data_IF_411948271640
#
_entry.id   IF_411948271640
#
_cell.length_a   1.000
_cell.length_b   1.000
_cell.length_c   1.000
_cell.angle_alpha   90.00
_cell.angle_beta   90.00
_cell.angle_gamma   90.00
#
_symmetry.space_group_name_H-M   'P 1'
#
loop_
_entity.id
_entity.type
_entity.pdbx_description
1 polymer ?
#
# COMPACT_ATOMS: atom_id res chain seq x y z
N UNK A 1 33.76 11.99 20.07
CA UNK A 1 33.01 11.07 18.46
C UNK A 1 31.91 11.79 17.94
N UNK A 2 31.84 12.51 16.97
CA UNK A 2 30.17 13.03 16.75
C UNK A 2 29.86 12.10 15.54
N UNK A 3 28.38 11.53 15.67
CA UNK A 3 27.70 10.93 15.04
C UNK A 3 26.73 11.65 14.20
N UNK A 4 26.79 11.15 12.54
CA UNK A 4 26.11 11.86 11.72
C UNK A 4 25.37 10.80 10.99
N UNK A 5 23.99 11.34 11.24
CA UNK A 5 23.07 10.65 10.98
C UNK A 5 22.52 10.66 9.11
N UNK A 6 23.25 9.76 8.26
CA UNK A 6 23.52 9.77 7.12
C UNK A 6 21.81 9.61 6.29
N UNK A 7 20.92 8.52 6.38
CA UNK A 7 19.86 8.20 6.31
C UNK A 7 19.36 7.30 7.37
N UNK A 8 17.79 8.29 7.67
CA UNK A 8 16.89 7.64 8.48
C UNK A 8 16.04 6.78 7.56
N UNK A 9 15.54 5.45 7.58
CA UNK A 9 14.16 4.87 6.84
C UNK A 9 12.86 4.74 7.84
N UNK A 10 11.54 4.82 7.71
CA UNK A 10 10.74 5.55 8.91
C UNK A 10 10.02 4.42 7.91
N UNK A 11 9.13 3.59 8.66
CA UNK A 11 7.75 2.63 8.39
C UNK A 11 6.81 3.54 9.28
N UNK A 12 5.63 4.16 8.68
CA UNK A 12 4.55 4.22 10.08
C UNK A 12 3.39 3.79 9.85
N UNK A 13 2.91 3.16 10.67
CA UNK A 13 2.10 2.51 11.07
C UNK A 13 0.87 2.54 11.73
N UNK A 14 -0.80 2.73 11.31
CA UNK A 14 -1.38 3.35 12.38
C UNK A 14 -2.80 2.03 12.22
N UNK A 15 -3.77 1.85 12.74
CA UNK A 15 -5.15 1.84 12.45
C UNK A 15 -6.48 2.78 12.47
N UNK A 16 -6.82 3.21 11.41
CA UNK A 16 -7.88 4.18 11.20
C UNK A 16 -9.53 3.48 11.21
N UNK A 17 -9.74 4.30 12.84
CA UNK A 17 -10.95 4.23 13.61
C UNK A 17 -11.48 4.76 13.50
N UNK A 18 -12.67 4.88 14.20
CA UNK A 18 -13.78 5.84 14.42
C UNK A 18 -13.43 6.99 15.71
N UNK A 19 -12.74 5.95 16.65
CA UNK A 19 -12.06 6.68 17.75
C UNK A 19 -11.16 7.95 17.42
N UNK A 20 -10.67 7.74 16.40
CA UNK A 20 -9.71 8.86 15.94
C UNK A 20 -10.27 9.47 14.96
N UNK A 21 -11.85 9.88 14.64
CA UNK A 21 -12.50 10.60 14.14
C UNK A 21 -12.29 10.01 12.19
N UNK A 22 -12.23 8.79 12.24
CA UNK A 22 -11.95 8.13 10.57
C UNK A 22 -13.32 7.24 10.78
N UNK A 23 -14.23 7.45 9.83
CA UNK A 23 -15.09 6.76 9.91
C UNK A 23 -15.16 6.46 7.91
N UNK A 24 -14.27 5.21 7.80
CA UNK A 24 -14.36 4.65 6.45
C UNK A 24 -15.50 3.69 6.01
N UNK A 25 -15.65 3.69 4.98
CA UNK A 25 -17.01 2.31 4.62
C UNK A 25 -16.09 1.51 4.01
N UNK A 26 -15.77 0.49 4.47
CA UNK A 26 -14.65 -0.56 3.91
C UNK A 26 -15.78 -1.41 2.85
N UNK A 27 -16.89 -1.44 3.21
CA UNK A 27 -17.68 -2.06 2.08
C UNK A 27 -18.02 -1.38 1.33
N UNK A 28 -17.57 -0.42 1.02
CA UNK A 28 -18.32 0.56 -0.72
C UNK A 28 -16.63 0.57 -1.20
N UNK A 29 -15.89 0.60 -0.56
CA UNK A 29 -14.17 0.62 -1.13
C UNK A 29 -14.23 -0.50 -1.81
N UNK A 30 -14.90 -2.02 -1.03
CA UNK A 30 -13.87 -3.01 -1.57
C UNK A 30 -14.86 -3.91 -2.58
N UNK A 31 -16.48 -3.22 -2.62
CA UNK A 31 -17.52 -2.79 -4.16
C UNK A 31 -16.77 -2.63 -5.23
N UNK A 32 -16.21 -0.93 -5.14
CA UNK A 32 -15.24 -0.72 -5.85
C UNK A 32 -14.40 -0.99 -6.51
N UNK A 33 -13.24 -2.10 -5.58
CA UNK A 33 -12.24 -2.79 -5.64
C UNK A 33 -13.06 -4.00 -6.65
N UNK A 34 -13.56 -4.90 -6.04
CA UNK A 34 -14.09 -6.14 -7.12
C UNK A 34 -14.54 -5.87 -8.17
N UNK A 35 -15.41 -4.64 -8.14
CA UNK A 35 -15.81 -4.16 -9.94
C UNK A 35 -14.31 -3.55 -10.63
N UNK A 36 -13.33 -2.66 -10.43
CA UNK A 36 -12.39 -2.40 -10.67
C UNK A 36 -11.54 -3.78 -11.41
N UNK A 37 -11.89 -5.04 -10.43
CA UNK A 37 -10.54 -6.19 -10.48
C UNK A 37 -11.48 -6.69 -11.67
N UNK A 38 -12.55 -7.03 -11.75
CA UNK A 38 -13.38 -7.80 -12.44
C UNK A 38 -12.86 -6.85 -14.12
N UNK A 39 -13.11 -5.79 -13.88
CA UNK A 39 -13.04 -4.62 -15.50
C UNK A 39 -11.69 -4.63 -16.17
N UNK A 40 -10.22 -5.10 -14.84
CA UNK A 40 -8.80 -5.24 -15.49
C UNK A 40 -8.96 -6.15 -16.01
N UNK A 41 -9.10 -7.75 -15.43
CA UNK A 41 -9.14 -8.78 -15.80
C UNK A 41 -9.88 -8.56 -17.09
N UNK A 42 -10.80 -8.18 -17.58
CA UNK A 42 -11.29 -8.89 -19.25
C UNK A 42 -10.74 -7.79 -20.01
N UNK A 43 -10.43 -6.42 -19.90
CA UNK A 43 -9.11 -5.47 -20.60
C UNK A 43 -7.61 -6.44 -20.80
N UNK A 44 -7.57 -7.41 -19.64
CA UNK A 44 -6.46 -8.01 -20.02
C UNK A 44 -6.03 -9.26 -20.62
N UNK A 45 -7.74 -9.80 -20.95
CA UNK A 45 -7.70 -11.10 -21.87
C UNK A 45 -7.80 -10.68 -23.22
N UNK A 46 -8.43 -9.47 -23.30
CA UNK A 46 -8.52 -8.63 -24.75
C UNK A 46 -7.47 -8.08 -25.49
N UNK A 47 -6.33 -7.94 -24.89
CA UNK A 47 -5.06 -7.12 -24.70
C UNK A 47 -3.56 -7.57 -24.98
N UNK A 48 -3.76 -8.96 -24.17
CA UNK A 48 -2.82 -10.12 -24.39
C UNK A 48 -1.57 -8.96 -23.24
N UNK A 49 -1.83 -8.37 -22.29
CA UNK A 49 -0.80 -7.24 -21.72
C UNK A 49 -0.22 -8.20 -20.72
N UNK A 50 0.70 -8.63 -20.58
CA UNK A 50 1.32 -9.16 -19.26
C UNK A 50 2.14 -8.78 -18.34
N UNK A 51 2.30 -7.32 -18.34
CA UNK A 51 2.46 -6.33 -17.86
C UNK A 51 1.82 -5.55 -16.80
N UNK A 52 0.82 -6.01 -16.78
CA UNK A 52 0.16 -4.99 -15.59
C UNK A 52 -1.00 -5.96 -14.74
N UNK A 53 -0.32 -7.48 -14.24
CA UNK A 53 -0.99 -8.83 -13.76
C UNK A 53 -0.96 -8.29 -12.08
N UNK A 54 -0.39 -7.37 -11.64
CA UNK A 54 -0.13 -6.88 -10.18
C UNK A 54 -1.19 -5.58 -10.13
N UNK A 55 -1.49 -4.45 -10.74
CA UNK A 55 -1.98 -3.47 -10.87
C UNK A 55 -3.07 -3.22 -11.37
N UNK A 56 -4.49 -3.74 -10.21
CA UNK A 56 -6.03 -3.62 -10.43
C UNK A 56 -6.62 -2.18 -10.54
N UNK A 57 -6.65 -1.36 -11.38
CA UNK A 57 -7.30 -0.19 -11.13
C UNK A 57 -8.56 -0.09 -10.08
N UNK A 58 -8.91 1.09 -9.73
CA UNK A 58 -9.84 1.27 -9.05
C UNK A 58 -10.51 2.61 -9.06
N UNK A 59 -12.07 2.41 -9.67
CA UNK A 59 -12.51 3.36 -9.61
C UNK A 59 -12.72 4.67 -8.16
N UNK A 60 -12.57 6.19 -8.74
CA UNK A 60 -12.86 6.80 -7.53
C UNK A 60 -13.83 6.77 -6.97
N UNK A 61 -13.96 6.99 -5.83
CA UNK A 61 -15.38 7.39 -4.89
C UNK A 61 -14.98 7.81 -3.91
N UNK A 62 -16.69 8.41 -3.28
CA UNK A 62 -16.60 9.38 -1.64
C UNK A 62 -15.09 8.87 -1.09
N UNK A 63 -15.46 7.54 -0.75
CA UNK A 63 -14.62 6.61 0.89
C UNK A 63 -13.71 6.45 0.51
N UNK A 64 -12.93 6.40 -1.22
CA UNK A 64 -11.51 6.50 -1.36
C UNK A 64 -10.90 8.19 -1.19
N UNK A 65 -11.40 9.45 -1.35
CA UNK A 65 -11.40 10.89 -1.23
C UNK A 65 -11.50 10.85 0.52
N UNK A 66 -12.54 9.89 1.13
CA UNK A 66 -12.07 10.40 2.91
C UNK A 66 -10.68 9.20 2.94
N UNK A 67 -10.61 8.26 2.68
CA UNK A 67 -9.26 7.47 2.68
C UNK A 67 -8.21 8.23 2.58
N UNK A 68 -8.04 8.98 1.10
CA UNK A 68 -6.67 9.56 0.90
C UNK A 68 -6.68 10.71 2.06
N UNK A 69 -7.58 12.19 2.18
CA UNK A 69 -7.84 12.97 2.99
C UNK A 69 -6.94 12.08 4.65
N UNK A 70 -7.54 11.17 5.41
CA UNK A 70 -7.18 10.31 6.43
C UNK A 70 -5.79 10.05 6.48
N UNK A 71 -5.11 9.52 5.08
CA UNK A 71 -3.50 8.98 4.80
C UNK A 71 -3.23 10.64 4.96
N UNK A 72 -3.44 11.31 4.25
CA UNK A 72 -2.24 12.94 4.29
C UNK A 72 -2.52 13.88 5.69
N UNK A 73 -3.44 13.08 6.60
CA UNK A 73 -3.95 13.85 7.80
C UNK A 73 -2.87 12.64 8.91
N UNK A 74 -2.93 11.82 8.62
CA UNK A 74 -2.06 10.67 9.66
C UNK A 74 -0.34 11.02 8.89
N UNK A 75 -0.11 11.11 8.23
CA UNK A 75 1.13 11.40 7.61
C UNK A 75 1.58 12.59 7.87
N UNK A 76 1.08 13.65 7.93
CA UNK A 76 1.27 15.37 8.39
C UNK A 76 1.58 15.22 9.56
N UNK A 77 0.52 14.50 10.44
CA UNK A 77 1.10 14.65 12.25
C UNK A 77 2.28 13.77 12.61
N UNK A 78 2.66 12.69 11.84
CA UNK A 78 3.72 12.08 11.99
C UNK A 78 4.98 12.74 11.62
N UNK A 79 5.41 13.30 10.08
CA UNK A 79 6.14 13.99 9.75
C UNK A 79 6.29 15.43 9.37
N UNK A 80 5.16 16.35 9.55
CA UNK A 80 4.93 17.60 9.70
C UNK A 80 5.11 17.94 8.42
N UNK A 81 4.65 17.28 7.29
CA UNK A 81 5.20 17.16 5.54
C UNK A 81 3.70 16.87 5.10
N UNK A 82 3.13 17.55 3.92
CA UNK A 82 2.55 17.43 2.98
C UNK A 82 2.74 16.46 2.13
N UNK A 83 1.53 16.16 1.60
CA UNK A 83 2.05 14.68 0.32
C UNK A 83 0.69 14.80 -0.69
N UNK A 84 1.03 14.77 -2.27
CA UNK A 84 -0.23 14.60 -2.83
C UNK A 84 -0.35 13.16 -3.57
N UNK A 85 -1.04 12.67 -3.99
CA UNK A 85 -1.67 11.88 -4.18
C UNK A 85 -1.30 11.28 -5.71
N UNK A 86 -0.68 10.60 -6.57
CA UNK A 86 -0.28 10.20 -7.28
C UNK A 86 -0.61 8.97 -8.52
N UNK A 87 -0.70 7.70 -7.78
CA UNK A 87 -1.46 6.54 -8.23
C UNK A 87 -2.33 6.08 -7.20
N UNK A 88 -3.00 5.00 -7.61
CA UNK A 88 -3.84 4.38 -6.77
C UNK A 88 -4.24 3.34 -7.77
N UNK A 89 -4.31 1.82 -6.65
CA UNK A 89 -4.79 0.82 -7.39
C UNK A 89 -5.03 -0.76 -5.73
N UNK A 90 -5.62 -1.58 -6.62
CA UNK A 90 -6.08 -2.43 -5.71
C UNK A 90 -5.42 -3.94 -5.57
N UNK A 91 -5.03 -4.90 -4.75
CA UNK A 91 -4.37 -5.43 -4.67
C UNK A 91 -5.15 -6.59 -3.72
N UNK A 92 -5.82 -8.08 -4.42
CA UNK A 92 -6.74 -9.09 -3.96
C UNK A 92 -5.52 -10.06 -3.82
N UNK A 93 -5.54 -10.83 -3.11
CA UNK A 93 -4.89 -11.89 -2.91
C UNK A 93 -5.92 -13.01 -2.27
N UNK A 94 -6.26 -13.83 -2.89
CA UNK A 94 -6.79 -15.07 -2.60
C UNK A 94 -6.18 -16.36 -2.18
N UNK A 95 -7.15 -17.87 -1.34
CA UNK A 95 -5.80 -18.09 -0.68
C UNK A 95 -4.75 -19.10 -1.01
N UNK A 96 -3.75 -18.95 -1.05
CA UNK A 96 -2.35 -19.21 -0.52
C UNK A 96 -1.88 -18.31 -1.67
N UNK A 97 -2.48 -17.25 -1.96
CA UNK A 97 -1.59 -16.13 -3.08
C UNK A 97 -0.60 -15.42 -2.24
N UNK A 98 0.25 -15.22 -2.79
CA UNK A 98 1.86 -14.34 -2.51
C UNK A 98 1.85 -13.42 -3.27
N UNK A 99 2.23 -12.08 -2.89
CA UNK A 99 2.87 -10.90 -4.16
C UNK A 99 4.38 -11.64 -3.85
N UNK A 100 4.73 -11.01 -5.58
CA UNK A 100 6.79 -10.62 -5.43
C UNK A 100 6.67 -9.50 -4.65
N UNK A 101 8.12 -9.32 -4.29
CA UNK A 101 8.76 -8.55 -3.49
C UNK A 101 9.19 -7.49 -4.79
N UNK A 102 8.45 -6.28 -4.30
CA UNK A 102 8.63 -4.96 -5.94
C UNK A 102 8.61 -3.68 -4.62
N UNK A 103 9.05 -2.41 -5.58
CA UNK A 103 8.87 -1.25 -5.22
C UNK A 103 7.97 -0.67 -5.63
N UNK A 104 7.53 0.78 -5.47
CA UNK A 104 6.91 1.38 -6.46
C UNK A 104 7.33 2.31 -6.98
N UNK A 105 8.53 2.34 -7.46
CA UNK A 105 9.61 3.15 -8.35
C UNK A 105 8.95 2.85 -9.63
N UNK A 106 9.63 3.71 -10.82
CA UNK A 106 8.72 3.41 -11.91
C UNK A 106 10.03 3.14 -13.03
N UNK A 107 10.00 2.00 -13.54
CA UNK A 107 11.13 1.54 -14.45
C UNK A 107 12.10 2.69 -14.97
N UNK A 108 11.01 3.16 -16.06
CA UNK A 108 11.69 4.05 -16.98
C UNK A 108 11.69 5.81 -16.59
N UNK A 109 11.34 5.99 -15.31
CA UNK A 109 12.17 7.33 -14.41
C UNK A 109 12.24 7.73 -13.23
N UNK A 110 12.89 7.25 -13.06
CA UNK A 110 13.39 7.79 -11.53
C UNK A 110 12.76 8.78 -10.73
N UNK A 111 13.11 9.84 -11.57
CA UNK A 111 12.73 11.15 -11.43
C UNK A 111 11.04 11.51 -11.04
N UNK A 112 10.30 10.89 -11.85
CA UNK A 112 8.58 10.82 -11.77
C UNK A 112 8.26 9.87 -10.37
N UNK A 113 9.17 8.96 -10.32
CA UNK A 113 8.82 7.97 -8.91
C UNK A 113 8.52 8.71 -8.13
N UNK A 114 7.37 7.86 -7.34
CA UNK A 114 6.29 8.41 -5.84
C UNK A 114 7.73 8.20 -4.56
N UNK A 115 7.29 8.93 -3.83
CA UNK A 115 8.25 9.24 -2.43
C UNK A 115 8.00 8.09 -1.60
N UNK A 116 6.28 8.37 -1.74
CA UNK A 116 5.96 7.43 -0.77
C UNK A 116 5.32 6.52 -1.02
N UNK A 117 4.99 5.31 -0.61
CA UNK A 117 3.96 4.29 -0.65
C UNK A 117 3.05 4.26 0.40
N UNK A 118 1.79 3.71 0.45
CA UNK A 118 0.91 3.41 1.60
C UNK A 118 0.13 2.66 1.23
N UNK A 119 -0.23 1.50 1.61
CA UNK A 119 -0.80 0.44 2.07
C UNK A 119 -2.15 0.46 2.89
N UNK A 120 -3.23 0.67 2.75
CA UNK A 120 -4.41 0.21 3.37
C UNK A 120 -4.90 -0.92 3.64
N UNK A 121 -5.24 -1.89 4.56
CA UNK A 121 -6.00 -2.88 4.71
C UNK A 121 -7.85 -2.89 4.54
N UNK A 122 -7.88 -2.85 3.23
CA UNK A 122 -9.33 -2.65 3.14
C UNK A 122 -10.80 -3.70 3.81
N UNK A 123 -9.73 -5.14 3.37
CA UNK A 123 -10.97 -6.34 3.72
C UNK A 123 -10.00 -7.15 3.89
N UNK A 124 -9.50 -7.76 5.20
CA UNK A 124 -8.57 -8.44 5.18
C UNK A 124 -8.88 -9.74 6.33
N UNK A 125 -8.64 -10.23 6.67
CA UNK A 125 -8.58 -11.59 7.97
C UNK A 125 -7.48 -11.09 8.63
N UNK A 126 -7.69 -11.14 9.94
CA UNK A 126 -6.78 -11.08 10.93
C UNK A 126 -5.61 -12.02 11.10
N UNK A 127 -4.27 -11.32 10.96
CA UNK A 127 -3.26 -12.31 11.03
C UNK A 127 -3.15 -13.65 10.23
N UNK A 128 -4.43 -13.56 8.99
CA UNK A 128 -4.05 -14.81 7.63
C UNK A 128 -2.50 -14.39 7.17
N UNK A 129 -2.23 -13.10 7.03
CA UNK A 129 -0.86 -12.86 6.04
C UNK A 129 0.28 -11.81 6.74
N UNK A 130 0.84 -11.35 6.13
CA UNK A 130 2.00 -10.32 6.77
C UNK A 130 2.67 -9.44 5.44
N UNK A 131 2.31 -8.03 6.14
CA UNK A 131 3.06 -7.36 4.55
C UNK A 131 4.96 -7.56 5.52
N UNK A 132 5.76 -7.50 4.74
CA UNK A 132 6.66 -7.66 4.39
C UNK A 132 7.90 -6.76 4.02
N UNK A 133 8.51 -5.79 4.40
CA UNK A 133 9.54 -4.76 4.10
C UNK A 133 10.66 -5.34 4.21
N UNK A 134 11.42 -4.97 3.04
CA UNK A 134 12.54 -5.08 2.58
C UNK A 134 13.45 -4.12 2.86
N UNK A 135 14.83 -4.26 3.35
CA UNK A 135 15.44 -3.11 4.00
C UNK A 135 16.97 -3.57 3.79
N UNK A 136 17.92 -2.39 3.31
CA UNK A 136 19.50 -2.61 3.59
C UNK A 136 19.53 -1.84 5.08
N UNK A 137 20.79 -1.82 5.68
CA UNK A 137 21.26 -1.55 6.79
C UNK A 137 22.97 -1.42 7.10
N UNK A 138 23.47 -0.82 7.49
CA UNK A 138 24.70 -0.51 7.21
C UNK A 138 25.96 -2.01 7.34
N UNK A 139 25.20 -2.27 8.00
CA UNK A 139 25.15 -3.96 8.35
C UNK A 139 25.15 -5.07 8.19
N UNK A 140 23.83 -4.95 7.42
CA UNK A 140 23.22 -6.23 6.69
C UNK A 140 22.31 -5.68 5.85
N UNK A 141 22.69 -6.69 4.75
CA UNK A 141 21.49 -6.77 3.27
C UNK A 141 20.24 -7.84 3.98
N UNK A 142 19.60 -7.07 2.67
CA UNK A 142 18.07 -8.02 3.16
C UNK A 142 17.24 -8.10 3.89
N UNK A 143 17.41 -7.53 5.15
CA UNK A 143 16.63 -7.28 6.41
C UNK A 143 15.23 -7.16 5.90
N UNK A 144 14.53 -8.01 6.81
CA UNK A 144 13.26 -8.35 7.13
C UNK A 144 12.07 -7.83 8.34
N UNK A 145 11.65 -7.04 7.61
CA UNK A 145 10.46 -6.40 8.73
C UNK A 145 8.92 -6.94 8.76
N UNK A 146 8.56 -8.06 9.94
CA UNK A 146 6.99 -8.36 9.35
C UNK A 146 6.02 -7.13 10.46
N UNK A 147 5.18 -7.36 9.42
CA UNK A 147 3.75 -6.49 9.99
C UNK A 147 2.68 -7.37 9.89
N UNK A 148 2.01 -7.86 10.56
CA UNK A 148 0.41 -8.44 10.99
C UNK A 148 -0.22 -7.17 10.18
N UNK A 149 -1.50 -8.12 9.81
CA UNK A 149 -2.62 -7.49 8.85
C UNK A 149 -3.48 -7.22 9.81
N UNK A 150 -4.56 -6.55 9.74
CA UNK A 150 -6.11 -6.54 10.12
C UNK A 150 -6.49 -5.28 9.23
N UNK A 151 -7.75 -4.81 9.80
CA UNK A 151 -8.75 -4.21 8.74
C UNK A 151 -8.71 -2.89 9.38
N UNK A 152 -8.95 -1.69 8.22
CA UNK A 152 -8.54 -0.62 8.86
C UNK A 152 -6.65 0.00 8.87
N UNK A 153 -6.10 -1.25 9.36
CA UNK A 153 -4.69 -0.81 9.08
C UNK A 153 -4.13 -0.32 8.34
N UNK A 154 -3.47 0.81 8.03
CA UNK A 154 -2.61 1.86 7.51
C UNK A 154 -0.92 1.38 7.58
N UNK A 155 -0.18 2.12 5.97
CA UNK A 155 0.99 1.04 6.40
C UNK A 155 1.87 2.71 5.56
N UNK A 156 2.70 3.26 5.84
CA UNK A 156 3.46 4.78 4.84
C UNK A 156 4.71 4.06 4.89
N UNK A 157 5.36 3.53 3.93
CA UNK A 157 7.14 3.78 3.87
C UNK A 157 7.36 4.32 2.55
N UNK A 158 8.87 5.06 2.77
CA UNK A 158 9.45 5.38 0.98
C UNK A 158 8.95 4.28 0.18
N UNK A 159 8.82 5.07 -1.14
CA UNK A 159 8.70 4.02 -1.99
C UNK A 159 10.09 3.10 -3.17
N UNK A 160 11.01 3.65 -1.97
CA UNK A 160 12.07 2.81 -2.41
C UNK A 160 12.71 1.46 -1.78
N UNK A 161 11.92 1.22 -1.03
CA UNK A 161 12.00 0.18 -0.22
C UNK A 161 11.01 -1.00 -1.15
N UNK A 162 11.68 -2.41 -1.02
CA UNK A 162 11.34 -3.84 -1.43
C UNK A 162 9.76 -4.19 -0.20
N UNK A 163 8.64 -4.50 -0.83
CA UNK A 163 7.66 -5.25 0.13
C UNK A 163 7.01 -6.48 -0.81
N UNK A 164 6.64 -7.07 -0.19
CA UNK A 164 5.25 -8.16 -0.26
C UNK A 164 4.82 -8.61 0.57
N UNK A 165 3.59 -9.28 0.23
CA UNK A 165 2.50 -9.99 1.34
C UNK A 165 3.02 -11.45 1.26
N UNK A 166 2.74 -12.23 2.39
CA UNK A 166 3.25 -13.40 2.70
C UNK A 166 2.11 -14.17 1.82
N UNK A 167 1.95 -15.09 1.48
CA UNK A 167 1.10 -16.42 1.58
C UNK A 167 -0.48 -15.74 2.06
N UNK A 168 -1.71 -16.13 1.90
CA UNK A 168 -2.98 -15.93 2.56
C UNK A 168 -3.69 -17.12 2.97
N UNK A 169 -3.36 -17.82 4.24
CA UNK A 169 -3.75 -18.41 4.94
C UNK A 169 -5.20 -18.47 5.29
N UNK A 170 -5.62 -17.71 4.83
CA UNK A 170 -7.45 -17.36 4.97
C UNK A 170 -8.27 -18.38 3.37
N UNK A 171 -8.97 -18.64 3.50
CA UNK A 171 -10.21 -19.07 2.77
C UNK A 171 -10.75 -17.89 2.27
N UNK A 172 -10.90 -16.97 3.01
CA UNK A 172 -11.52 -15.57 2.33
C UNK A 172 -10.24 -14.80 1.58
N UNK A 173 -10.66 -14.04 0.67
CA UNK A 173 -9.58 -12.73 -0.18
C UNK A 173 -8.76 -11.48 0.50
N UNK A 174 -8.24 -11.24 0.87
CA UNK A 174 -7.70 -10.10 1.65
C UNK A 174 -7.26 -8.96 0.23
N UNK A 175 -8.09 -8.03 0.56
CA UNK A 175 -7.70 -7.26 -0.39
C UNK A 175 -7.35 -5.58 0.42
N UNK A 176 -6.48 -5.01 -0.43
CA UNK A 176 -5.68 -3.93 -0.33
C UNK A 176 -5.66 -2.73 -1.08
N UNK A 177 -6.00 -1.44 -0.31
CA UNK A 177 -5.47 -0.32 -1.57
C UNK A 177 -4.19 0.11 -1.20
N UNK A 178 -3.34 0.64 -2.69
CA UNK A 178 -2.22 0.72 -2.65
C UNK A 178 -2.15 1.98 -3.04
N UNK A 179 -1.74 3.12 -2.50
CA UNK A 179 -1.83 4.70 -2.89
C UNK A 179 -0.28 4.94 -2.77
N UNK A 180 0.08 5.71 -3.82
CA UNK A 180 1.22 6.43 -3.49
C UNK A 180 1.77 7.73 -4.00
N UNK A 181 1.98 8.51 -3.33
CA UNK A 181 2.61 10.04 -2.92
C UNK A 181 3.86 10.36 -3.64
N UNK A 182 3.79 11.83 -3.82
CA UNK A 182 4.77 12.62 -3.69
C UNK A 182 4.81 13.67 -2.75
N UNK A 183 5.93 14.10 -2.20
CA UNK A 183 6.13 15.25 -1.58
C UNK A 183 5.26 16.63 -2.23
N UNK A 184 4.47 17.38 -1.09
CA UNK A 184 4.28 18.68 -1.54
C UNK A 184 5.38 19.76 -1.30
N UNK A 185 6.57 20.15 -1.93
CA UNK A 185 7.68 20.99 -1.86
C UNK A 185 6.84 22.50 -2.32
#
# INVERSE_FOLDING_TARGET
MKKDILTEINVYHTVLSPQRGYNIDNKKIKAEAVKGYVLSAKRMEEKDCWEYKDYKFISPCTELSFLDTAIKDEFFAATKKSIKLKDRWVNIYEHLEQSYSRNSLYLNSYAESPWYTCIYCCDVVKDSSELIIEYDNVTKINKLNKYKIENNKLFIFPSTLRYFFSENFSEDPNIFITHTYNLNI
#
